data_IF_733307647271
#
_entry.id   IF_733307647271
#
_cell.length_a   1.000
_cell.length_b   1.000
_cell.length_c   1.000
_cell.angle_alpha   90.00
_cell.angle_beta   90.00
_cell.angle_gamma   90.00
#
_symmetry.space_group_name_H-M   'P 1'
#
loop_
_entity.id
_entity.type
_entity.pdbx_description
1 polymer ?
#
# COMPACT_ATOMS: atom_id res chain seq x y z
N UNK A 1 9.91 -5.05 25.58
CA UNK A 1 10.86 -5.02 24.64
C UNK A 1 10.63 -6.26 24.10
N UNK A 2 10.34 -5.81 22.25
CA UNK A 2 9.27 -6.54 21.79
C UNK A 2 9.82 -7.77 21.24
N UNK A 3 9.26 -8.60 21.01
CA UNK A 3 9.60 -10.14 21.14
C UNK A 3 10.79 -10.00 19.93
N UNK A 4 11.57 -11.37 19.86
CA UNK A 4 12.34 -11.49 18.45
C UNK A 4 11.45 -11.52 17.15
N UNK A 5 9.92 -12.04 17.42
CA UNK A 5 8.92 -12.04 16.67
C UNK A 5 8.94 -10.98 15.94
N UNK A 6 8.22 -9.74 16.83
CA UNK A 6 7.67 -8.53 16.06
C UNK A 6 9.15 -7.65 15.58
N UNK A 7 10.52 -8.44 15.68
CA UNK A 7 11.66 -7.95 15.12
C UNK A 7 11.62 -8.22 13.86
N UNK A 8 11.18 -9.74 13.32
CA UNK A 8 11.51 -10.14 12.11
C UNK A 8 10.02 -10.10 11.28
N UNK A 9 8.75 -9.88 11.76
CA UNK A 9 7.75 -9.53 11.41
C UNK A 9 7.87 -7.66 10.80
N UNK A 10 8.58 -7.13 11.33
CA UNK A 10 8.66 -5.74 10.86
C UNK A 10 9.82 -5.63 9.73
N UNK A 11 10.54 -6.28 10.05
CA UNK A 11 11.55 -6.80 8.29
C UNK A 11 11.10 -7.39 7.59
N UNK A 12 10.44 -8.42 7.17
CA UNK A 12 8.93 -9.28 6.22
C UNK A 12 7.73 -7.89 5.64
N UNK A 13 7.48 -7.08 7.17
CA UNK A 13 6.57 -5.97 6.33
C UNK A 13 7.29 -5.04 5.46
N UNK A 14 8.48 -4.50 5.49
CA UNK A 14 9.36 -3.75 5.01
C UNK A 14 9.81 -4.50 3.50
N UNK A 15 10.11 -5.27 3.61
CA UNK A 15 10.88 -6.18 2.57
C UNK A 15 9.43 -6.05 1.18
N UNK A 16 7.82 -6.14 1.88
CA UNK A 16 6.84 -6.80 1.29
C UNK A 16 6.57 -5.11 0.69
N UNK A 17 6.56 -4.38 1.43
CA UNK A 17 6.44 -2.87 0.87
C UNK A 17 7.35 -2.35 -0.34
N UNK A 18 8.94 -2.54 0.22
CA UNK A 18 9.96 -2.47 -1.04
C UNK A 18 9.78 -2.90 -2.33
N UNK A 19 9.23 -4.39 -2.07
CA UNK A 19 8.94 -5.80 -3.20
C UNK A 19 7.89 -4.91 -4.31
N UNK A 20 7.07 -4.30 -3.21
CA UNK A 20 5.30 -3.92 -3.79
C UNK A 20 6.01 -3.19 -4.47
N UNK A 21 6.35 -1.83 -4.60
CA UNK A 21 7.19 -0.21 -5.31
C UNK A 21 7.32 -0.68 -6.42
N UNK A 22 8.56 -1.54 -6.26
CA UNK A 22 9.47 -2.25 -7.24
C UNK A 22 8.66 -2.27 -8.59
N UNK A 23 7.51 -3.40 -7.88
CA UNK A 23 6.66 -3.90 -8.64
C UNK A 23 5.81 -3.10 -9.35
N UNK A 24 5.26 -1.94 -9.09
CA UNK A 24 4.32 -1.33 -9.32
C UNK A 24 5.53 -0.22 -10.48
N UNK A 25 6.29 0.29 -10.01
CA UNK A 25 7.15 0.68 -10.92
C UNK A 25 7.62 0.48 -12.20
N UNK A 26 7.94 -0.98 -11.88
CA UNK A 26 8.03 -1.70 -13.39
C UNK A 26 6.79 -1.86 -14.17
N UNK A 27 5.80 -2.21 -13.85
CA UNK A 27 4.53 -2.24 -14.50
C UNK A 27 4.13 -0.80 -14.78
N UNK A 28 4.13 0.19 -14.18
CA UNK A 28 3.89 1.74 -14.57
C UNK A 28 4.87 2.13 -15.49
N UNK A 29 6.16 1.81 -15.40
CA UNK A 29 6.92 1.81 -16.98
C UNK A 29 6.83 1.23 -18.56
N UNK A 30 6.39 -0.24 -17.80
CA UNK A 30 5.85 -0.94 -19.19
C UNK A 30 5.07 -0.39 -19.63
N UNK A 31 3.94 0.15 -18.85
CA UNK A 31 2.78 0.61 -19.50
C UNK A 31 2.79 1.91 -20.32
N UNK A 32 3.67 2.85 -19.47
CA UNK A 32 4.40 3.98 -20.72
C UNK A 32 4.93 3.68 -21.29
N UNK A 33 5.94 2.56 -21.69
CA UNK A 33 6.63 2.13 -22.96
C UNK A 33 5.61 1.95 -23.96
N UNK A 34 4.79 0.97 -23.67
CA UNK A 34 3.78 0.23 -24.99
C UNK A 34 2.52 1.68 -25.00
N UNK A 35 2.16 2.57 -24.42
CA UNK A 35 1.66 3.51 -24.23
C UNK A 35 2.21 4.38 -25.76
N UNK A 36 3.68 4.25 -25.14
CA UNK A 36 4.63 5.46 -26.03
C UNK A 36 4.43 4.68 -26.97
N UNK A 37 5.41 3.77 -27.83
CA UNK A 37 5.57 3.29 -28.80
C UNK A 37 4.19 2.19 -29.86
N UNK A 38 3.22 2.54 -29.13
CA UNK A 38 1.80 2.69 -29.61
C UNK A 38 1.31 3.38 -30.56
N UNK A 39 1.79 4.99 -30.29
CA UNK A 39 1.17 6.10 -30.48
C UNK A 39 2.22 7.38 -30.78
N UNK A 40 1.57 7.87 -31.42
CA UNK A 40 2.03 9.55 -31.72
C UNK A 40 1.30 10.53 -30.58
N UNK A 41 1.81 10.13 -29.69
CA UNK A 41 1.11 10.63 -28.44
C UNK A 41 0.72 11.97 -28.14
N UNK A 42 -0.25 12.51 -27.74
CA UNK A 42 -0.56 14.15 -27.20
C UNK A 42 -0.03 13.75 -25.58
N UNK A 43 1.03 14.83 -25.48
CA UNK A 43 1.13 14.77 -24.04
C UNK A 43 0.64 14.79 -23.07
N UNK A 44 -0.62 14.77 -23.13
CA UNK A 44 -1.90 14.73 -22.17
C UNK A 44 -2.25 13.33 -21.62
N UNK A 45 -2.07 12.84 -22.60
CA UNK A 45 -2.46 11.18 -22.43
C UNK A 45 -1.42 10.65 -21.30
N UNK A 46 -0.29 10.37 -21.69
CA UNK A 46 0.76 9.95 -21.26
C UNK A 46 0.98 10.66 -19.66
N UNK A 47 0.95 11.69 -19.71
CA UNK A 47 0.66 12.44 -17.83
C UNK A 47 -0.61 11.47 -17.68
N UNK A 48 -1.57 11.35 -17.91
CA UNK A 48 -3.10 10.50 -17.66
C UNK A 48 -2.71 9.63 -16.82
N UNK A 49 -1.80 8.50 -17.17
CA UNK A 49 -1.24 7.39 -17.47
C UNK A 49 -0.42 7.33 -16.28
N UNK A 50 0.39 8.16 -15.87
CA UNK A 50 1.64 8.53 -14.99
C UNK A 50 0.77 8.99 -13.91
N UNK A 51 -0.35 9.85 -13.78
CA UNK A 51 -0.99 10.14 -12.23
C UNK A 51 -1.30 9.11 -11.50
N UNK A 52 -2.26 7.81 -12.73
CA UNK A 52 -2.70 6.91 -12.58
C UNK A 52 -1.86 5.48 -11.90
N UNK A 53 -0.36 6.02 -11.99
CA UNK A 53 0.18 4.92 -11.85
C UNK A 53 0.67 5.03 -10.49
N UNK A 54 1.05 6.64 -10.50
CA UNK A 54 1.60 6.56 -9.16
C UNK A 54 0.47 6.77 -8.04
N UNK A 55 -1.16 6.87 -8.34
CA UNK A 55 -2.02 6.73 -7.46
C UNK A 55 -2.03 5.23 -6.99
N UNK A 56 -1.87 4.29 -8.13
CA UNK A 56 -1.86 3.32 -7.77
C UNK A 56 -1.00 2.43 -7.01
N UNK A 57 0.54 3.11 -7.28
CA UNK A 57 1.24 2.84 -6.13
C UNK A 57 1.44 3.53 -4.38
N UNK A 58 1.10 4.15 -4.26
CA UNK A 58 0.53 5.28 -3.37
C UNK A 58 -0.31 4.32 -2.20
N UNK A 59 -1.86 3.87 -3.22
CA UNK A 59 -3.24 2.83 -2.62
C UNK A 59 -2.41 2.08 -2.15
N UNK A 60 -1.52 0.82 -3.34
CA UNK A 60 -1.06 -0.46 -2.73
C UNK A 60 0.00 -0.08 -1.62
N UNK A 61 0.75 0.73 -1.52
CA UNK A 61 1.74 1.44 -0.66
C UNK A 61 1.23 1.11 1.10
N UNK A 62 0.14 1.95 1.29
CA UNK A 62 -0.48 1.78 2.32
C UNK A 62 -1.70 1.25 2.45
N UNK A 63 -2.14 0.15 1.68
CA UNK A 63 -2.94 -1.44 1.97
C UNK A 63 -2.64 -1.74 3.21
N UNK A 64 -0.96 -1.84 3.46
CA UNK A 64 -0.96 -3.00 4.59
C UNK A 64 -0.77 -2.37 5.79
N UNK A 65 -0.78 -1.51 5.90
CA UNK A 65 -1.03 -0.32 7.14
C UNK A 65 -2.61 -0.13 7.29
N UNK A 66 -3.07 -0.68 6.53
CA UNK A 66 -4.90 0.39 6.47
C UNK A 66 -5.27 -1.27 6.89
N UNK A 67 -4.82 -2.46 6.20
CA UNK A 67 -4.80 -4.01 7.07
C UNK A 67 -4.77 -4.12 8.33
N UNK A 68 -3.84 -3.17 8.96
CA UNK A 68 -3.48 -3.65 10.02
C UNK A 68 -4.09 -2.81 11.18
N UNK A 69 -4.29 -1.72 11.03
CA UNK A 69 -4.92 -1.13 11.54
C UNK A 69 -6.65 -1.37 11.61
N UNK A 70 -7.43 -2.03 10.52
CA UNK A 70 -8.43 -3.16 10.39
C UNK A 70 -8.68 -3.67 11.06
N UNK A 71 -7.69 -4.52 11.43
CA UNK A 71 -7.27 -6.14 12.33
C UNK A 71 -7.18 -5.13 13.46
N UNK A 72 -6.71 -4.56 14.03
CA UNK A 72 -6.64 -3.84 15.81
C UNK A 72 -8.21 -3.64 16.01
N UNK A 73 -8.61 -2.87 15.16
CA UNK A 73 -10.12 -2.59 14.84
C UNK A 73 -11.03 -3.85 15.49
N UNK A 74 -11.13 -4.65 14.50
CA UNK A 74 -12.12 -5.40 14.77
C UNK A 74 -11.72 -6.50 15.59
N UNK A 75 -10.25 -6.57 16.33
CA UNK A 75 -10.14 -7.00 17.62
C UNK A 75 -10.63 -6.54 18.57
N UNK A 76 -10.56 -5.08 18.51
CA UNK A 76 -11.24 -4.32 19.83
C UNK A 76 -12.79 -4.29 19.69
N UNK A 77 -13.30 -4.41 18.56
CA UNK A 77 -15.38 -4.31 18.40
C UNK A 77 -15.31 -5.84 19.12
N UNK A 78 -15.01 -5.95 20.36
CA UNK A 78 -16.23 -7.59 20.80
C UNK A 78 -17.42 -6.80 20.64
N UNK A 79 -18.55 -7.83 20.60
CA UNK A 79 -19.55 -7.58 20.45
C UNK A 79 -20.66 -6.93 21.28
N UNK A 80 -20.12 -6.85 22.83
CA UNK A 80 -20.71 -6.19 23.60
C UNK A 80 -19.74 -5.36 24.24
N UNK A 81 -18.79 -4.76 23.55
CA UNK A 81 -17.89 -3.51 24.39
C UNK A 81 -18.19 -2.10 23.93
N UNK A 82 -18.45 -1.11 24.36
CA UNK A 82 -19.12 0.21 23.45
C UNK A 82 -18.06 0.98 23.43
N UNK A 83 -18.35 0.72 21.80
CA UNK A 83 -17.03 2.13 21.05
C UNK A 83 -16.37 3.26 22.09
N UNK A 84 -15.74 3.57 22.12
CA UNK A 84 -15.07 4.18 23.49
C UNK A 84 -14.71 3.76 24.72
N UNK A 85 -14.41 2.63 24.62
CA UNK A 85 -13.54 1.56 26.20
C UNK A 85 -12.86 1.64 25.91
N UNK A 86 -11.70 2.69 27.20
CA UNK A 86 -11.24 2.83 27.83
C UNK A 86 -9.60 2.74 27.61
N UNK A 87 -9.16 3.40 27.26
CA UNK A 87 -7.61 3.81 27.71
C UNK A 87 -7.31 3.81 29.26
N UNK A 88 -6.78 2.99 30.24
CA UNK A 88 -6.49 2.91 31.10
C UNK A 88 -5.22 1.97 32.11
N UNK A 89 -4.16 2.23 31.98
CA UNK A 89 -3.37 1.36 32.52
C UNK A 89 -2.51 0.37 31.86
#
# INVERSE_FOLDING_TARGET
MGSQLSFILYNVLVFVRWAGIIIIAIAGMALLISEGIKSKLSPTRVLGVAAAAIMAAVLLWILPTMVNYARVDSNRIVPDQPVGGVYGH
#
